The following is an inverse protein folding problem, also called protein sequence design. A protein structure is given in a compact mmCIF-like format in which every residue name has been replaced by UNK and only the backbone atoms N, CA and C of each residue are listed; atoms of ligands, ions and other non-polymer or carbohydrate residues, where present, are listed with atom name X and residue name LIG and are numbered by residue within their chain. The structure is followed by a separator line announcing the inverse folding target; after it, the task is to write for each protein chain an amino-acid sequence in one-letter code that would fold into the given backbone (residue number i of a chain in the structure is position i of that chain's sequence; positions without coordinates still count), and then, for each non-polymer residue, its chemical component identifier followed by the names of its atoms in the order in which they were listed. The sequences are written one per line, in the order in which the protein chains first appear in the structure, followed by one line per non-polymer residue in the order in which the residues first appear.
data_IF_035356024552
#
_entry.id   IF_035356024552
#
_cell.length_a   1.000
_cell.length_b   1.000
_cell.length_c   1.000
_cell.angle_alpha   90.00
_cell.angle_beta   90.00
_cell.angle_gamma   90.00
#
_symmetry.space_group_name_H-M   'P 1'
#
loop_
_entity.id
_entity.type
_entity.pdbx_description
1 polymer ?
#
# COMPACT_ATOMS: atom_id res chain seq x y z
N UNK A 1 3.21 -18.55 -24.74
CA UNK A 1 2.74 -17.99 -23.27
C UNK A 1 1.55 -18.53 -23.19
N UNK A 2 0.92 -18.57 -21.93
CA UNK A 2 -0.77 -19.38 -22.03
C UNK A 2 -1.48 -18.36 -22.11
N UNK A 3 -2.33 -17.96 -22.96
CA UNK A 3 -3.53 -17.02 -22.85
C UNK A 3 -5.01 -17.03 -22.05
N UNK A 4 -5.35 -16.14 -21.73
CA UNK A 4 -6.81 -16.54 -21.02
C UNK A 4 -7.78 -15.42 -21.44
N UNK A 5 -9.22 -16.14 -21.33
CA UNK A 5 -10.16 -15.37 -21.92
C UNK A 5 -11.45 -15.54 -21.31
N UNK A 6 -11.57 -14.43 -20.49
CA UNK A 6 -12.85 -14.08 -20.24
C UNK A 6 -14.10 -14.27 -20.57
N UNK A 7 -14.94 -14.40 -20.67
CA UNK A 7 -16.52 -14.55 -21.19
C UNK A 7 -17.34 -14.17 -20.61
N UNK A 8 -18.61 -13.05 -21.15
CA UNK A 8 -19.61 -12.94 -20.30
C UNK A 8 -19.62 -12.25 -18.88
N UNK A 9 -18.52 -11.11 -19.31
CA UNK A 9 -17.86 -10.19 -18.59
C UNK A 9 -18.70 -8.62 -18.31
N UNK A 10 -18.85 -7.97 -17.09
CA UNK A 10 -19.01 -6.70 -17.35
C UNK A 10 -17.56 -6.19 -17.15
N UNK A 11 -16.88 -5.60 -17.84
CA UNK A 11 -15.76 -4.77 -17.53
C UNK A 11 -15.61 -3.76 -17.33
N UNK A 12 -14.93 -3.42 -15.80
CA UNK A 12 -14.93 -1.89 -15.90
C UNK A 12 -14.19 -0.87 -16.40
N UNK A 13 -14.32 -0.78 -17.54
CA UNK A 13 -13.22 0.24 -18.39
C UNK A 13 -13.18 1.62 -17.86
N UNK A 14 -12.15 2.64 -18.49
CA UNK A 14 -12.10 4.24 -18.31
C UNK A 14 -12.88 4.95 -18.58
N UNK A 15 -14.16 4.39 -20.03
CA UNK A 15 -15.33 4.79 -20.48
C UNK A 15 -16.37 4.29 -19.51
N UNK A 16 -15.92 3.48 -18.56
CA UNK A 16 -17.62 3.29 -17.76
C UNK A 16 -17.97 1.24 -17.95
N UNK A 17 -18.84 1.11 -17.77
CA UNK A 17 -19.45 -0.42 -17.41
C UNK A 17 -19.53 -0.68 -18.68
N UNK A 18 -18.93 -1.96 -19.52
CA UNK A 18 -19.36 -2.86 -20.98
C UNK A 18 -19.47 -4.39 -20.64
N UNK A 19 -20.48 -4.81 -20.95
CA UNK A 19 -20.58 -6.01 -21.05
C UNK A 19 -20.03 -6.79 -22.31
N UNK A 20 -18.94 -7.67 -22.20
CA UNK A 20 -18.03 -8.20 -23.37
C UNK A 20 -17.01 -9.59 -22.57
N UNK A 21 -16.56 -9.63 -23.24
CA UNK A 21 -14.81 -10.49 -23.21
C UNK A 21 -13.71 -9.45 -23.39
N UNK A 22 -12.56 -10.46 -22.63
CA UNK A 22 -11.44 -9.78 -22.48
C UNK A 22 -10.23 -10.89 -22.86
N UNK A 23 -9.42 -10.67 -23.57
CA UNK A 23 -8.25 -11.63 -23.79
C UNK A 23 -6.86 -11.01 -23.01
N UNK A 24 -6.18 -12.00 -22.82
CA UNK A 24 -4.56 -11.67 -21.84
C UNK A 24 -4.20 -12.43 -21.82
N UNK A 25 -2.66 -12.18 -21.78
CA UNK A 25 -1.30 -13.62 -21.34
C UNK A 25 -0.81 -12.70 -19.70
N UNK A 26 0.48 -12.08 -20.06
CA UNK A 26 0.75 -10.83 -19.44
C UNK A 26 0.30 -9.62 -19.44
N UNK A 27 -0.10 -9.07 -20.49
CA UNK A 27 -0.89 -7.85 -20.83
C UNK A 27 -2.43 -8.14 -21.55
N UNK A 28 -3.49 -6.79 -21.40
CA UNK A 28 -4.70 -7.47 -22.19
C UNK A 28 -4.08 -6.99 -23.83
N UNK A 29 -4.91 -8.04 -24.73
CA UNK A 29 -4.66 -8.70 -25.92
C UNK A 29 -5.46 -8.23 -26.73
N UNK A 30 -6.80 -8.30 -25.87
CA UNK A 30 -8.57 -7.77 -26.61
C UNK A 30 -9.15 -7.72 -25.48
N UNK A 31 -10.48 -6.52 -25.64
CA UNK A 31 -11.65 -6.29 -25.31
C UNK A 31 -12.51 -6.34 -26.68
N UNK A 32 -13.48 -7.59 -26.32
CA UNK A 32 -14.89 -7.38 -27.49
C UNK A 32 -15.71 -7.35 -26.32
N UNK A 33 -16.86 -6.50 -27.19
CA UNK A 33 -18.17 -6.46 -26.98
C UNK A 33 -19.16 -7.92 -27.29
N UNK A 34 -20.00 -7.64 -26.06
CA UNK A 34 -21.21 -8.97 -26.40
C UNK A 34 -21.41 -9.56 -27.46
N UNK A 35 -21.42 -8.88 -28.38
CA UNK A 35 -21.81 -9.58 -30.25
C UNK A 35 -20.93 -10.41 -30.39
N UNK A 36 -19.53 -9.95 -30.02
CA UNK A 36 -18.47 -10.72 -30.81
C UNK A 36 -17.64 -12.02 -29.61
N UNK A 37 -18.32 -12.58 -28.67
CA UNK A 37 -18.33 -13.49 -27.62
C UNK A 37 -17.67 -14.77 -28.40
N UNK A 38 -17.86 -15.18 -29.55
CA UNK A 38 -16.62 -16.45 -30.13
C UNK A 38 -15.67 -16.50 -29.12
N UNK A 39 -15.26 -17.55 -28.89
CA UNK A 39 -14.08 -18.14 -27.79
C UNK A 39 -13.10 -17.57 -29.48
N UNK A 40 -11.47 -17.75 -28.82
CA UNK A 40 -10.59 -17.56 -29.55
C UNK A 40 -10.41 -19.08 -30.79
N UNK A 41 -10.16 -18.56 -31.40
CA UNK A 41 -9.68 -19.81 -32.49
C UNK A 41 -8.81 -20.85 -32.44
N UNK A 42 -7.84 -20.59 -30.70
CA UNK A 42 -6.41 -21.04 -30.67
C UNK A 42 -6.93 -21.44 -29.13
N UNK A 43 -5.79 -22.21 -28.69
CA UNK A 43 -5.72 -23.12 -27.19
C UNK A 43 -5.77 -21.65 -26.58
N UNK A 44 -6.94 -21.56 -25.83
CA UNK A 44 -6.30 -20.49 -24.44
C UNK A 44 -7.82 -21.33 -22.99
N UNK A 45 -6.83 -20.79 -22.10
CA UNK A 45 -7.60 -21.09 -20.72
C UNK A 45 -9.15 -20.02 -20.59
N UNK A 46 -10.22 -20.61 -20.63
CA UNK A 46 -11.30 -19.63 -20.56
C UNK A 46 -12.09 -20.07 -19.27
N UNK A 47 -12.46 -18.59 -18.76
CA UNK A 47 -13.22 -18.38 -17.68
C UNK A 47 -14.43 -17.65 -18.14
N UNK A 48 -15.96 -18.30 -17.49
CA UNK A 48 -17.07 -17.43 -17.51
C UNK A 48 -17.12 -16.67 -16.48
N UNK A 49 -17.20 -15.71 -16.62
CA UNK A 49 -17.24 -14.60 -15.51
C UNK A 49 -19.11 -14.67 -15.09
N UNK A 50 -20.14 -15.49 -15.97
CA UNK A 50 -21.40 -15.24 -15.18
C UNK A 50 -22.27 -13.55 -15.10
N UNK A 51 -21.63 -12.87 -16.03
CA UNK A 51 -22.24 -11.34 -15.80
C UNK A 51 -21.36 -10.42 -14.84
N UNK A 52 -20.43 -11.34 -13.75
CA UNK A 52 -20.01 -10.95 -12.78
C UNK A 52 -18.69 -9.78 -13.26
N UNK A 53 -18.22 -9.12 -12.41
CA UNK A 53 -17.90 -8.14 -12.63
C UNK A 53 -16.41 -8.36 -13.18
N UNK A 54 -15.03 -7.75 -14.07
CA UNK A 54 -13.74 -7.39 -14.32
C UNK A 54 -13.56 -6.28 -14.10
N UNK A 55 -12.30 -5.90 -13.09
CA UNK A 55 -12.47 -4.73 -12.55
C UNK A 55 -10.60 -5.32 -12.62
N UNK A 56 -9.67 -4.33 -12.96
CA UNK A 56 -8.42 -3.79 -12.70
C UNK A 56 -8.20 -4.45 -11.44
N UNK A 57 -6.75 -4.93 -11.52
CA UNK A 57 -6.09 -5.68 -9.76
C UNK A 57 -6.43 -4.27 -8.97
N UNK A 58 -6.76 -4.69 -7.52
CA UNK A 58 -6.47 -3.53 -6.46
C UNK A 58 -5.50 -2.98 -6.42
N UNK A 59 -5.43 -1.88 -5.80
CA UNK A 59 -3.78 -1.46 -5.84
C UNK A 59 -4.21 -0.31 -4.15
N UNK A 60 -3.51 -0.88 -3.13
CA UNK A 60 -3.80 -0.71 -1.77
C UNK A 60 -2.61 0.69 -0.83
N UNK A 61 -2.63 2.00 -1.56
CA UNK A 61 -1.48 2.50 -0.80
C UNK A 61 -1.39 3.03 0.49
N UNK A 62 -2.62 1.93 1.37
CA UNK A 62 -2.53 2.63 2.57
C UNK A 62 -2.17 1.13 3.53
N UNK A 63 -1.53 0.25 3.66
CA UNK A 63 -1.86 -0.83 4.59
C UNK A 63 0.00 -1.16 5.33
N UNK A 64 -0.52 -1.29 6.66
CA UNK A 64 0.22 -1.96 7.54
C UNK A 64 0.81 -3.12 7.31
N UNK A 65 0.12 -3.99 7.38
CA UNK A 65 0.20 -5.35 7.33
C UNK A 65 -1.15 -6.07 7.40
N UNK A 66 -1.02 -7.77 7.19
CA UNK A 66 -1.93 -8.46 7.20
C UNK A 66 -1.63 -9.60 7.46
N UNK A 67 -2.64 -10.53 7.94
CA UNK A 67 -2.28 -12.48 8.09
C UNK A 67 -0.93 -12.55 9.03
N UNK A 68 -0.72 -11.51 10.25
CA UNK A 68 0.45 -11.61 11.35
C UNK A 68 1.23 -11.40 10.54
N UNK A 69 1.56 -10.77 9.84
CA UNK A 69 2.85 -9.80 9.33
C UNK A 69 2.48 -8.08 9.32
N UNK A 70 3.52 -7.85 9.67
CA UNK A 70 3.68 -6.21 9.60
C UNK A 70 4.95 -5.97 8.73
N UNK A 71 4.70 -4.73 8.21
CA UNK A 71 5.93 -3.98 7.46
C UNK A 71 6.78 -3.29 8.30
N UNK A 72 6.61 -3.14 9.85
CA UNK A 72 7.38 -2.30 10.68
C UNK A 72 8.09 -3.55 11.46
N UNK A 73 7.89 -4.73 11.27
CA UNK A 73 8.73 -5.76 11.76
C UNK A 73 9.62 -6.19 11.30
N UNK A 74 11.08 -5.63 12.55
CA UNK A 74 12.43 -5.51 11.92
C UNK A 74 12.94 -6.60 12.03
N UNK A 75 12.39 -7.99 11.74
CA UNK A 75 13.03 -9.35 12.21
C UNK A 75 13.15 -10.22 10.72
N UNK A 76 13.65 -9.43 9.53
CA UNK A 76 13.97 -9.77 8.41
C UNK A 76 15.54 -10.27 8.51
N UNK A 77 16.13 -10.33 9.45
CA UNK A 77 17.51 -10.43 10.00
C UNK A 77 17.80 -12.11 10.34
N UNK A 78 16.85 -12.45 8.93
CA UNK A 78 18.02 -14.20 8.19
C UNK A 78 19.39 -13.30 7.48
N UNK A 79 20.17 -12.79 8.18
CA UNK A 79 21.32 -12.58 7.99
C UNK A 79 21.92 -13.18 6.89
N UNK A 80 21.47 -14.36 6.91
CA UNK A 80 22.54 -15.63 5.97
C UNK A 80 21.80 -14.90 4.35
N UNK A 81 20.44 -14.90 4.42
CA UNK A 81 20.13 -14.63 3.01
C UNK A 81 20.32 -13.11 2.19
N UNK A 82 21.00 -12.35 3.27
CA UNK A 82 21.53 -10.72 3.03
C UNK A 82 22.80 -10.84 2.64
N UNK A 83 23.70 -11.73 3.23
CA UNK A 83 24.73 -12.21 3.02
C UNK A 83 25.28 -12.29 1.02
N UNK A 84 23.93 -14.01 0.93
CA UNK A 84 24.20 -14.39 -0.20
C UNK A 84 23.58 -13.62 -1.40
N UNK A 85 23.32 -12.25 -0.78
CA UNK A 85 22.93 -11.38 -1.90
C UNK A 85 23.94 -10.59 -1.95
N UNK A 86 24.81 -10.20 -1.01
CA UNK A 86 26.14 -9.43 -1.20
C UNK A 86 27.16 -9.97 -1.68
N UNK A 87 27.06 -11.41 -1.43
CA UNK A 87 28.30 -12.13 -2.50
C UNK A 87 27.98 -12.48 -3.57
N UNK A 88 27.25 -12.19 -4.26
CA UNK A 88 26.37 -12.57 -5.80
C UNK A 88 26.53 -11.19 -6.65
N UNK A 89 26.66 -9.87 -5.57
CA UNK A 89 26.71 -8.44 -6.04
C UNK A 89 28.35 -8.15 -6.19
N UNK A 90 29.09 -8.90 -5.55
CA UNK A 90 31.08 -8.34 -5.62
C UNK A 90 31.50 -9.05 -6.40
N UNK A 91 31.12 -10.33 -7.15
CA UNK A 91 32.51 -10.35 -8.06
C UNK A 91 31.63 -10.16 -9.66
N UNK A 92 32.49 -8.94 -10.06
CA UNK A 92 33.08 -8.55 -11.27
C UNK A 92 33.50 -10.05 -12.13
N UNK A 93 32.73 -10.59 -12.52
CA UNK A 93 33.04 -11.98 -13.54
C UNK A 93 33.57 -11.32 -15.24
N UNK A 94 34.68 -11.10 -15.38
CA UNK A 94 34.77 -10.75 -16.47
C UNK A 94 34.44 -11.67 -17.62
N UNK A 95 33.94 -10.88 -18.95
CA UNK A 95 32.84 -11.85 -19.81
C UNK A 95 33.72 -12.62 -20.68
N UNK A 96 34.57 -13.29 -20.06
CA UNK A 96 35.19 -14.08 -21.21
C UNK A 96 35.25 -15.75 -20.08
N UNK A 97 34.64 -15.98 -19.35
CA UNK A 97 34.57 -17.60 -18.75
C UNK A 97 33.39 -17.81 -18.52
N UNK A 98 32.18 -17.35 -19.10
CA UNK A 98 30.93 -18.21 -18.57
C UNK A 98 30.40 -18.82 -19.81
N UNK A 99 31.01 -19.56 -20.71
CA UNK A 99 30.75 -20.65 -21.73
C UNK A 99 29.96 -21.94 -21.28
N UNK A 100 30.57 -22.25 -19.82
CA UNK A 100 30.29 -23.85 -19.55
C UNK A 100 29.36 -23.78 -18.47
N UNK A 101 28.29 -23.00 -17.86
CA UNK A 101 27.62 -23.53 -16.90
C UNK A 101 26.19 -23.68 -17.61
N UNK A 102 25.73 -24.55 -17.61
CA UNK A 102 24.68 -25.19 -17.25
C UNK A 102 23.71 -24.87 -16.40
N UNK A 103 22.70 -24.11 -16.42
CA UNK A 103 21.64 -23.34 -15.92
C UNK A 103 21.43 -24.86 -15.28
N UNK A 104 22.01 -24.77 -13.92
CA UNK A 104 21.53 -26.12 -13.33
C UNK A 104 19.97 -25.06 -12.62
N UNK A 105 18.88 -26.28 -12.59
CA UNK A 105 17.45 -26.35 -12.26
C UNK A 105 17.42 -25.00 -11.39
N UNK A 106 16.92 -24.24 -11.74
CA UNK A 106 16.62 -22.92 -10.96
C UNK A 106 15.89 -23.66 -9.39
N UNK A 107 16.45 -24.07 -7.89
CA UNK A 107 15.57 -24.23 -6.91
C UNK A 107 14.59 -22.77 -6.51
N UNK A 108 13.59 -23.22 -6.23
CA UNK A 108 12.40 -22.40 -5.61
C UNK A 108 12.32 -22.40 -4.47
N UNK A 109 13.40 -23.49 -4.00
CA UNK A 109 12.96 -24.04 -2.77
C UNK A 109 14.19 -23.00 -1.62
N UNK A 110 15.34 -22.60 -2.27
CA UNK A 110 16.08 -21.55 -2.20
C UNK A 110 15.40 -20.17 -2.19
N UNK A 111 14.31 -19.76 -2.30
CA UNK A 111 13.99 -18.29 -1.74
C UNK A 111 12.94 -18.22 -0.40
N UNK A 112 12.94 -17.14 0.04
CA UNK A 112 12.49 -17.39 1.25
C UNK A 112 10.65 -16.95 1.12
N UNK A 113 10.04 -18.26 0.42
CA UNK A 113 8.77 -17.60 -0.40
C UNK A 113 7.88 -17.52 1.20
N UNK A 114 7.91 -18.52 2.42
CA UNK A 114 7.81 -18.65 3.57
C UNK A 114 7.68 -17.52 4.98
N UNK A 115 8.55 -16.49 4.01
CA UNK A 115 8.84 -15.27 5.24
C UNK A 115 7.40 -14.60 4.94
N UNK A 116 7.44 -13.74 6.75
CA UNK A 116 6.59 -13.28 6.67
C UNK A 116 5.84 -12.05 5.39
N UNK A 117 6.87 -11.35 4.78
CA UNK A 117 6.60 -10.43 3.51
C UNK A 117 5.81 -11.59 2.49
N UNK A 118 6.59 -12.30 1.87
CA UNK A 118 6.09 -13.02 1.38
C UNK A 118 4.78 -13.82 1.22
N UNK A 119 4.22 -14.41 2.56
CA UNK A 119 2.82 -14.27 2.82
C UNK A 119 2.09 -13.20 2.93
N UNK A 120 1.90 -12.55 3.71
CA UNK A 120 1.58 -11.35 3.09
C UNK A 120 1.12 -10.52 1.98
N UNK A 121 2.10 -10.73 1.14
CA UNK A 121 2.36 -10.36 -0.19
C UNK A 121 1.12 -11.76 -1.13
N UNK A 122 1.06 -12.59 -0.73
CA UNK A 122 -0.04 -13.97 -1.24
C UNK A 122 -1.45 -13.48 -1.00
N UNK A 123 -0.97 -13.20 0.70
CA UNK A 123 -2.64 -12.82 1.29
C UNK A 123 -3.16 -11.88 0.46
N UNK A 124 -2.35 -10.36 0.06
CA UNK A 124 -3.10 -9.22 -0.77
C UNK A 124 -3.94 -10.06 -2.02
N UNK A 125 -2.93 -10.68 -2.83
CA UNK A 125 -3.17 -11.13 -4.24
C UNK A 125 -4.66 -12.11 -3.84
N UNK A 126 -4.60 -13.07 -3.51
CA UNK A 126 -5.97 -13.31 -2.95
C UNK A 126 -6.83 -13.10 -2.64
N UNK A 127 -6.77 -11.68 -2.27
CA UNK A 127 -8.26 -10.63 -1.66
C UNK A 127 -7.83 -9.84 -3.51
N UNK A 128 -7.40 -9.96 -4.34
CA UNK A 128 -7.54 -8.97 -5.50
C UNK A 128 -6.68 -7.78 -5.72
N UNK A 129 -5.76 -8.02 -4.55
CA UNK A 129 -4.86 -6.35 -4.88
C UNK A 129 -3.75 -7.29 -5.50
N UNK A 130 -3.18 -6.33 -6.55
CA UNK A 130 -2.33 -6.72 -7.13
C UNK A 130 -1.09 -6.09 -6.73
N UNK A 131 -1.43 -5.09 -6.21
CA UNK A 131 -0.19 -3.63 -5.83
C UNK A 131 -0.25 -3.19 -4.66
N UNK A 132 0.43 -2.91 -4.12
CA UNK A 132 0.27 -1.93 -2.73
C UNK A 132 1.55 -1.03 -2.39
N UNK A 133 1.41 -0.06 -1.69
CA UNK A 133 2.53 0.74 -0.74
C UNK A 133 2.88 0.15 0.47
N UNK A 134 4.10 -0.57 1.05
CA UNK A 134 3.91 -1.13 1.97
C UNK A 134 4.00 0.34 2.91
N UNK A 135 3.23 0.08 4.36
CA UNK A 135 3.28 1.49 5.13
C UNK A 135 3.73 1.43 6.36
N UNK A 136 4.34 1.77 6.50
CA UNK A 136 5.21 1.99 7.57
C UNK A 136 4.28 2.87 9.11
N UNK A 137 4.67 2.17 10.43
CA UNK A 137 4.44 2.81 11.59
C UNK A 137 5.28 4.14 12.11
N UNK A 138 5.06 5.24 13.18
CA UNK A 138 5.87 5.64 13.78
C UNK A 138 6.82 4.93 14.97
N UNK A 139 7.94 4.76 14.34
CA UNK A 139 8.70 4.47 15.19
C UNK A 139 10.25 4.87 15.75
N UNK A 140 11.56 4.56 16.00
CA UNK A 140 12.24 5.05 16.20
C UNK A 140 13.29 4.90 14.91
N UNK A 141 13.86 5.82 14.85
CA UNK A 141 15.00 6.40 14.19
C UNK A 141 15.73 4.80 13.25
N UNK A 142 16.29 3.65 13.94
CA UNK A 142 16.76 2.71 14.00
C UNK A 142 15.83 1.67 13.28
N UNK A 143 14.70 1.73 14.00
CA UNK A 143 13.71 0.64 13.53
C UNK A 143 13.14 1.04 11.76
N UNK A 144 12.77 2.26 11.85
CA UNK A 144 12.37 2.95 10.65
C UNK A 144 13.44 2.52 9.86
N UNK A 145 15.11 2.38 9.80
CA UNK A 145 16.21 2.02 9.11
C UNK A 145 16.12 0.75 9.00
N UNK A 146 15.59 -0.19 9.61
CA UNK A 146 15.57 -1.44 9.68
C UNK A 146 14.12 -1.86 8.61
N UNK A 147 13.42 -1.09 9.09
CA UNK A 147 11.83 -1.29 7.95
C UNK A 147 12.51 -1.19 6.64
N UNK A 148 13.05 -0.10 6.11
CA UNK A 148 13.47 0.42 4.94
C UNK A 148 13.91 -0.34 4.04
N UNK A 149 15.12 -0.94 4.92
CA UNK A 149 16.05 -1.78 4.28
C UNK A 149 15.88 -3.32 4.25
N UNK A 150 14.64 -3.87 4.76
CA UNK A 150 13.78 -4.94 5.19
C UNK A 150 12.80 -5.03 3.76
N UNK A 151 12.13 -3.62 3.36
CA UNK A 151 10.68 -3.50 2.30
C UNK A 151 11.95 -3.51 1.06
N UNK A 152 13.22 -2.97 1.15
CA UNK A 152 13.44 -2.92 -0.38
C UNK A 152 14.48 -4.34 -0.67
N UNK A 153 15.09 -4.86 0.83
CA UNK A 153 15.36 -6.35 0.46
C UNK A 153 14.30 -7.33 -0.26
N UNK A 154 12.78 -7.07 0.30
CA UNK A 154 11.48 -8.30 -0.02
C UNK A 154 11.61 -7.53 -1.91
N UNK A 155 11.44 -6.25 -1.87
CA UNK A 155 11.24 -5.99 -3.52
C UNK A 155 12.24 -6.81 -4.54
N UNK A 156 13.42 -6.46 -4.46
CA UNK A 156 13.98 -7.22 -4.62
C UNK A 156 14.14 -8.28 -4.78
N UNK A 157 14.12 -9.31 -3.73
CA UNK A 157 14.58 -10.75 -4.00
C UNK A 157 12.76 -11.22 -5.05
N UNK A 158 11.62 -10.21 -4.97
CA UNK A 158 10.53 -10.50 -5.27
C UNK A 158 10.90 -10.23 -6.85
N UNK A 159 11.46 -9.13 -7.76
CA UNK A 159 11.70 -8.80 -8.83
C UNK A 159 12.91 -10.15 -9.46
N UNK A 160 13.82 -10.42 -8.55
CA UNK A 160 14.47 -12.01 -8.70
C UNK A 160 13.79 -13.37 -9.15
N UNK A 161 12.99 -13.31 -8.42
CA UNK A 161 11.97 -14.24 -8.21
C UNK A 161 11.28 -14.20 -9.65
N UNK A 162 10.66 -13.11 -9.74
CA UNK A 162 9.84 -13.43 -11.12
C UNK A 162 10.76 -13.42 -12.34
N UNK A 163 11.71 -12.76 -12.63
CA UNK A 163 12.75 -13.00 -13.44
C UNK A 163 13.27 -14.66 -13.91
N UNK A 164 13.55 -15.48 -12.54
CA UNK A 164 14.51 -16.38 -12.61
C UNK A 164 13.02 -17.88 -12.66
N UNK A 165 11.84 -17.60 -12.58
CA UNK A 165 10.56 -18.30 -12.52
C UNK A 165 10.07 -18.55 -13.78
N UNK A 166 9.29 -19.14 -14.50
CA UNK A 166 8.43 -19.96 -15.10
C UNK A 166 6.79 -18.58 -14.38
N UNK A 167 6.36 -17.96 -15.69
CA UNK A 167 5.46 -17.35 -15.57
C UNK A 167 4.05 -18.61 -14.42
N UNK A 168 4.11 -19.57 -14.50
CA UNK A 168 2.93 -20.47 -14.01
C UNK A 168 3.40 -20.63 -12.29
N UNK A 169 4.63 -19.78 -11.86
CA UNK A 169 5.00 -19.65 -10.13
C UNK A 169 4.78 -18.18 -10.16
N UNK A 170 4.41 -17.36 -10.93
CA UNK A 170 4.83 -15.73 -10.38
C UNK A 170 3.88 -15.53 -9.29
N UNK A 171 2.43 -16.26 -9.13
CA UNK A 171 1.54 -16.38 -8.06
C UNK A 171 2.31 -16.51 -6.74
N UNK A 172 3.19 -17.53 -6.62
CA UNK A 172 4.14 -17.32 -5.28
C UNK A 172 5.13 -15.91 -4.99
N UNK A 173 5.55 -15.37 -5.84
CA UNK A 173 5.62 -13.73 -5.32
C UNK A 173 4.56 -13.18 -4.78
N UNK A 174 3.44 -13.31 -4.96
CA UNK A 174 2.39 -12.68 -3.95
C UNK A 174 2.16 -11.03 -5.13
N UNK A 175 1.33 -9.99 -4.58
CA UNK A 175 0.74 -8.64 -4.87
C UNK A 175 2.40 -8.22 -5.01
N UNK A 176 2.56 -7.30 -5.69
CA UNK A 176 3.83 -6.12 -5.95
C UNK A 176 3.79 -5.14 -4.99
N UNK A 177 4.73 -5.40 -3.87
CA UNK A 177 5.45 -3.95 -3.52
C UNK A 177 5.50 -2.80 -4.59
N UNK A 178 5.02 -1.48 -4.72
CA UNK A 178 5.60 -0.66 -5.65
C UNK A 178 6.52 0.38 -4.97
N UNK A 179 6.26 0.22 -3.29
CA UNK A 179 7.22 1.47 -2.67
C UNK A 179 6.26 1.75 -1.30
N UNK A 180 7.11 2.65 -0.68
CA UNK A 180 6.67 2.54 1.06
C UNK A 180 5.67 3.97 0.85
N UNK A 181 4.83 3.91 1.53
CA UNK A 181 3.90 4.86 2.30
C UNK A 181 4.96 5.36 4.04
N UNK A 182 5.54 6.32 3.97
CA UNK A 182 6.04 6.61 5.18
C UNK A 182 4.70 7.26 6.10
N UNK A 183 4.45 6.64 6.97
CA UNK A 183 3.42 7.16 7.70
C UNK A 183 4.35 7.55 9.03
N UNK A 184 4.41 8.61 9.61
CA UNK A 184 5.10 9.24 10.49
C UNK A 184 6.08 9.38 10.34
N UNK A 185 7.58 10.01 11.14
CA UNK A 185 6.77 10.16 12.61
C UNK A 185 6.68 11.73 12.40
N UNK A 186 6.58 12.59 11.54
CA UNK A 186 6.21 13.59 11.55
C UNK A 186 4.68 13.73 11.73
N UNK A 187 4.51 13.59 13.22
CA UNK A 187 2.87 13.76 13.17
C UNK A 187 2.96 14.43 14.43
N UNK A 188 1.67 15.16 14.39
CA UNK A 188 1.12 16.11 15.65
C UNK A 188 0.62 14.94 16.70
N UNK A 189 1.06 15.13 17.84
CA UNK A 189 0.99 14.33 19.66
C UNK A 189 -0.66 14.46 19.34
N UNK A 190 -1.45 15.34 19.25
CA UNK A 190 -3.03 15.69 19.62
C UNK A 190 -3.50 14.76 19.01
N UNK A 191 -3.31 14.26 17.48
CA UNK A 191 -3.77 13.49 16.30
C UNK A 191 -3.14 11.92 16.35
N UNK A 192 -2.05 11.76 16.86
CA UNK A 192 -1.44 10.26 16.35
C UNK A 192 -2.63 9.51 16.55
N UNK A 193 -3.69 8.89 17.22
CA UNK A 193 -4.02 7.89 16.97
C UNK A 193 -3.59 6.75 17.89
N UNK A 194 -3.01 5.58 17.14
CA UNK A 194 -2.83 4.66 17.33
C UNK A 194 -0.61 4.24 17.42
N UNK A 195 -0.63 5.84 17.07
CA UNK A 195 0.95 5.57 16.52
C UNK A 195 1.82 5.97 18.00
N UNK A 196 3.14 5.98 18.02
CA UNK A 196 3.83 5.54 19.54
C UNK A 196 4.04 7.16 19.50
N UNK A 197 3.62 7.69 20.59
CA UNK A 197 4.19 9.32 21.36
C UNK A 197 5.57 9.26 21.08
N UNK A 198 6.45 8.52 21.72
CA UNK A 198 7.74 8.70 22.15
C UNK A 198 8.60 8.90 21.05
N UNK A 199 7.65 8.18 19.53
CA UNK A 199 8.68 8.39 18.24
C UNK A 199 8.65 9.36 17.87
N UNK A 200 7.38 10.61 17.88
CA UNK A 200 6.99 11.52 17.07
C UNK A 200 8.22 12.57 17.10
N UNK A 201 8.66 13.17 15.24
CA UNK A 201 9.85 13.97 15.28
C UNK A 201 8.85 15.06 14.65
N UNK A 202 9.66 16.13 14.96
CA UNK A 202 9.33 17.27 14.04
C UNK A 202 9.64 16.78 12.54
N UNK A 203 9.15 17.87 11.60
CA UNK A 203 9.77 17.42 10.54
C UNK A 203 11.23 17.95 9.94
N UNK A 204 11.65 16.39 9.12
CA UNK A 204 13.07 16.98 9.14
C UNK A 204 13.17 16.13 7.85
N UNK A 205 13.67 16.59 6.99
CA UNK A 205 13.94 16.77 5.41
C UNK A 205 15.49 15.60 4.94
N UNK A 206 16.24 16.17 6.08
CA UNK A 206 17.44 15.42 5.72
C UNK A 206 17.45 13.55 6.53
N UNK A 207 16.23 13.79 7.15
CA UNK A 207 16.07 12.35 7.96
C UNK A 207 15.33 11.23 6.60
N UNK A 208 14.53 12.18 5.96
CA UNK A 208 13.28 12.16 4.91
C UNK A 208 14.55 11.08 3.64
N UNK A 209 15.31 12.27 3.79
CA UNK A 209 16.32 11.53 2.35
C UNK A 209 17.45 10.42 2.77
N UNK A 210 17.68 10.10 4.29
CA UNK A 210 18.31 9.05 4.25
C UNK A 210 17.52 7.78 4.55
N UNK A 211 16.18 7.99 4.87
CA UNK A 211 15.38 6.89 4.76
C UNK A 211 14.99 6.65 3.62
N UNK A 212 14.78 7.32 2.44
CA UNK A 212 14.72 7.04 1.16
C UNK A 212 15.87 6.44 0.48
N UNK A 213 17.21 7.08 0.83
CA UNK A 213 18.02 6.19 0.40
C UNK A 213 18.28 4.85 1.01
N UNK A 214 17.82 4.53 2.03
CA UNK A 214 17.88 2.79 2.39
C UNK A 214 16.76 2.42 1.86
N UNK A 215 16.03 2.68 1.72
CA UNK A 215 14.88 2.05 0.83
C UNK A 215 15.08 2.20 -0.23
N UNK A 216 16.42 1.94 -1.29
CA UNK A 216 16.54 2.10 -2.29
C UNK A 216 15.47 3.41 -3.24
N UNK A 217 15.00 4.31 -2.91
CA UNK A 217 14.40 5.68 -3.42
C UNK A 217 12.81 4.77 -3.59
N UNK A 218 12.21 4.15 -2.63
CA UNK A 218 11.37 3.59 -2.69
C UNK A 218 9.91 4.37 -2.23
N UNK A 219 10.45 5.72 -1.14
CA UNK A 219 9.23 5.98 -0.77
C UNK A 219 8.53 7.08 -1.67
N UNK A 220 7.39 6.69 -1.85
CA UNK A 220 6.16 7.48 -2.93
C UNK A 220 5.64 8.08 -1.95
N UNK A 221 5.13 8.18 -0.92
CA UNK A 221 4.25 8.60 -0.27
C UNK A 221 4.55 9.08 1.16
N UNK A 222 4.22 10.71 1.76
CA UNK A 222 4.80 10.80 3.18
C UNK A 222 3.56 11.50 3.75
N UNK A 223 3.53 11.09 5.44
CA UNK A 223 2.34 12.04 5.65
C UNK A 223 3.03 13.14 6.92
N UNK A 224 2.90 14.24 6.77
CA UNK A 224 2.95 14.86 7.57
C UNK A 224 2.21 16.25 8.24
N UNK A 225 1.73 16.52 9.46
CA UNK A 225 1.07 17.27 10.64
C UNK A 225 1.94 18.72 10.17
N UNK A 226 0.93 19.57 9.03
CA UNK A 226 1.72 20.85 8.83
C UNK A 226 1.60 21.97 9.69
N UNK A 227 0.56 21.69 11.05
CA UNK A 227 1.42 22.79 11.93
C UNK A 227 2.30 22.60 12.69
N UNK A 228 3.49 21.68 12.29
CA UNK A 228 4.11 21.23 13.30
C UNK A 228 5.25 22.40 12.52
N UNK A 229 5.99 23.02 13.70
CA UNK A 229 7.14 23.69 12.78
C UNK A 229 8.55 23.10 12.31
N UNK A 230 8.26 23.71 10.85
CA UNK A 230 9.45 23.11 10.13
C UNK A 230 8.70 22.26 8.85
N UNK A 231 7.49 22.43 8.65
CA UNK A 231 6.78 21.71 8.24
C UNK A 231 6.38 22.14 6.48
N UNK A 232 6.53 23.28 6.49
CA UNK A 232 6.12 23.68 4.97
C UNK A 232 7.59 23.83 4.81
N UNK A 233 8.82 23.87 5.14
CA UNK A 233 10.33 23.40 4.61
C UNK A 233 9.96 22.23 3.80
N UNK A 234 9.72 21.15 4.92
CA UNK A 234 9.91 20.20 4.87
C UNK A 234 9.30 19.43 3.40
N UNK A 235 7.79 20.15 3.20
CA UNK A 235 7.04 19.96 1.88
C UNK A 235 7.39 20.60 0.81
N UNK A 236 8.44 21.36 0.94
CA UNK A 236 9.07 22.16 -0.37
C UNK A 236 9.95 20.90 -0.87
N UNK A 237 10.78 20.53 0.44
CA UNK A 237 12.07 20.05 -0.04
C UNK A 237 11.72 18.65 -0.40
N UNK A 238 10.53 17.96 -0.34
CA UNK A 238 10.03 16.71 -0.35
C UNK A 238 9.02 16.32 -1.42
N UNK A 239 8.56 17.35 -1.56
CA UNK A 239 7.49 17.21 -2.71
C UNK A 239 7.62 16.69 -4.02
N UNK A 240 9.03 17.40 -4.16
CA UNK A 240 9.18 16.55 -5.99
C UNK A 240 9.87 15.39 -5.71
N UNK A 241 10.24 14.64 -4.70
CA UNK A 241 10.46 13.48 -4.77
C UNK A 241 9.93 12.21 -4.46
N UNK A 242 8.39 12.58 -4.01
CA UNK A 242 7.10 11.90 -3.35
C UNK A 242 6.22 12.49 -3.32
N UNK A 243 4.87 12.15 -3.18
CA UNK A 243 3.49 12.67 -2.43
C UNK A 243 3.62 13.19 -1.57
N UNK A 244 3.35 13.95 -1.05
CA UNK A 244 3.43 15.03 0.24
C UNK A 244 2.44 14.21 0.82
N UNK A 245 1.05 13.89 1.62
CA UNK A 245 -0.14 13.81 2.00
C UNK A 245 0.11 14.74 3.79
N UNK A 246 -1.25 15.33 3.62
CA UNK A 246 -1.68 16.14 5.24
C UNK A 246 -2.20 14.76 6.27
N UNK A 247 -2.24 14.73 7.04
CA UNK A 247 -2.82 13.81 8.34
C UNK A 247 -2.37 13.93 9.50
N UNK A 248 -2.78 13.23 10.31
CA UNK A 248 -2.24 13.08 11.60
C UNK A 248 -2.11 14.16 12.42
N UNK A 249 -3.05 15.49 12.04
CA UNK A 249 -2.94 17.18 12.01
C UNK A 249 -3.89 17.50 12.63
N UNK A 250 -3.34 18.51 13.58
CA UNK A 250 -4.84 19.34 13.78
C UNK A 250 -4.61 20.76 13.35
N UNK A 251 -4.08 20.75 11.96
CA UNK A 251 -4.21 21.50 11.60
C UNK A 251 -5.97 22.68 11.03
N UNK A 252 -5.64 24.11 10.84
CA UNK A 252 -7.08 24.44 10.64
C UNK A 252 -7.20 24.67 9.21
N UNK A 253 -8.13 25.42 8.75
CA UNK A 253 -8.00 25.50 7.27
C UNK A 253 -7.29 26.05 6.32
N UNK A 254 -6.66 27.23 7.09
CA UNK A 254 -5.86 27.86 6.48
C UNK A 254 -4.22 27.57 6.49
N UNK A 255 -4.07 26.72 7.55
CA UNK A 255 -2.67 25.95 7.33
C UNK A 255 -2.50 25.25 6.75
N UNK A 256 -3.86 24.35 6.21
CA UNK A 256 -3.97 23.35 5.28
C UNK A 256 -3.72 23.54 4.07
N UNK A 257 -4.79 25.08 3.60
CA UNK A 257 -4.34 25.54 2.24
C UNK A 257 -3.07 25.67 2.00
N UNK A 258 -2.67 26.31 3.05
CA UNK A 258 -1.14 26.89 3.02
C UNK A 258 -0.53 25.50 2.31
N UNK A 259 -0.33 24.57 3.18
CA UNK A 259 0.33 22.97 3.21
C UNK A 259 0.43 22.95 1.68
N UNK A 260 -0.97 22.93 1.17
CA UNK A 260 -0.64 22.39 -0.57
C UNK A 260 -0.66 23.63 -1.40
N UNK A 261 -0.62 24.64 -0.46
CA UNK A 261 0.18 25.65 -1.62
C UNK A 261 1.48 25.51 -1.62
N UNK A 262 2.43 25.02 -0.32
CA UNK A 262 3.78 24.43 -0.47
C UNK A 262 4.04 23.20 -1.32
N UNK A 263 3.42 22.34 -1.39
CA UNK A 263 3.49 21.11 -1.86
C UNK A 263 2.81 19.85 -1.93
N UNK A 264 2.16 20.04 -0.99
CA UNK A 264 1.61 18.78 -0.21
C UNK A 264 0.32 18.78 -1.34
N UNK A 265 -0.17 17.62 -2.04
CA UNK A 265 -1.05 17.13 -2.95
C UNK A 265 -2.14 16.08 -2.50
N UNK A 266 -2.01 15.83 -1.27
CA UNK A 266 -2.83 14.24 -0.79
C UNK A 266 -3.22 14.65 0.79
N UNK A 267 -4.30 13.68 0.90
CA UNK A 267 -4.79 13.98 2.52
C UNK A 267 -4.70 11.96 2.90
N UNK A 268 -4.20 11.98 4.04
CA UNK A 268 -4.12 10.35 4.67
C UNK A 268 -5.74 10.78 5.40
N UNK A 269 -6.29 9.21 5.62
CA UNK A 269 -7.51 8.90 5.76
C UNK A 269 -8.62 9.91 6.05
N UNK A 270 -9.14 10.19 5.57
CA UNK A 270 -9.89 11.86 6.27
C UNK A 270 -10.46 11.11 6.95
N UNK A 271 -11.07 12.09 7.46
CA UNK A 271 -11.80 12.73 8.95
C UNK A 271 -11.06 11.50 9.89
N UNK A 272 -9.85 10.68 9.94
CA UNK A 272 -9.49 9.86 10.97
C UNK A 272 -8.17 10.88 11.28
N UNK A 273 -7.82 10.81 12.84
CA UNK A 273 -6.38 11.58 13.25
C UNK A 273 -6.16 12.97 12.89
N UNK A 274 -7.49 13.73 12.41
CA UNK A 274 -7.74 15.53 12.34
C UNK A 274 -8.85 15.79 12.89
N UNK A 275 -8.76 17.39 12.81
CA UNK A 275 -9.70 17.79 13.24
C UNK A 275 -10.92 17.63 12.76
N UNK A 276 -12.24 17.98 13.78
CA UNK A 276 -13.51 17.51 12.73
C UNK A 276 -13.63 18.58 11.64
N UNK A 277 -14.77 18.22 10.69
CA UNK A 277 -15.15 19.01 9.49
C UNK A 277 -16.33 20.05 10.08
N UNK A 278 -16.28 20.93 10.55
CA UNK A 278 -17.23 21.70 11.39
C UNK A 278 -17.86 22.76 10.34
N UNK A 279 -18.96 23.36 10.43
CA UNK A 279 -19.19 24.83 9.32
C UNK A 279 -18.70 25.36 9.72
N UNK A 280 -18.37 26.04 10.71
CA UNK A 280 -17.45 27.16 11.37
C UNK A 280 -15.73 26.83 11.07
N UNK A 281 -15.33 25.99 10.65
CA UNK A 281 -13.82 25.14 11.06
C UNK A 281 -13.66 23.65 10.63
N UNK A 282 -14.22 23.77 9.10
CA UNK A 282 -13.76 22.89 7.99
C UNK A 282 -12.47 22.32 8.20
N UNK A 283 -11.13 22.61 8.38
CA UNK A 283 -9.99 21.60 9.00
C UNK A 283 -9.71 21.62 7.52
N UNK A 284 -8.73 20.81 7.31
CA UNK A 284 -7.99 19.58 6.47
C UNK A 284 -9.04 19.07 5.14
N UNK A 285 -10.26 18.55 5.69
CA UNK A 285 -10.80 18.12 5.09
C UNK A 285 -11.92 19.25 3.89
N UNK A 286 -11.95 20.65 4.46
CA UNK A 286 -12.59 21.37 3.97
C UNK A 286 -11.68 21.70 3.07
N UNK A 287 -10.23 22.16 3.04
CA UNK A 287 -9.45 22.45 2.82
C UNK A 287 -9.22 22.14 1.15
N UNK A 288 -8.87 20.64 1.43
CA UNK A 288 -9.20 19.29 0.54
C UNK A 288 -10.01 19.68 -0.39
N UNK A 289 -11.80 19.63 -0.04
CA UNK A 289 -12.67 19.91 -0.66
C UNK A 289 -12.54 21.21 -1.81
N UNK A 290 -12.25 22.54 -1.04
CA UNK A 290 -11.78 23.40 -2.20
C UNK A 290 -10.66 23.50 -3.36
N UNK A 291 -9.77 22.65 -2.61
CA UNK A 291 -8.97 22.74 -3.50
C UNK A 291 -9.25 21.64 -4.80
N UNK A 292 -9.99 20.63 -4.62
CA UNK A 292 -10.09 19.21 -5.31
C UNK A 292 -8.49 18.52 -4.67
N UNK A 293 -8.35 18.24 -3.77
CA UNK A 293 -7.28 17.34 -3.19
C UNK A 293 -7.22 15.98 -3.33
N UNK A 294 -6.73 15.08 -3.79
CA UNK A 294 -7.40 13.24 -3.58
C UNK A 294 -7.00 13.12 -1.83
N UNK A 295 -8.07 12.31 -1.64
CA UNK A 295 -8.07 11.82 -0.18
C UNK A 295 -8.42 10.26 0.00
N UNK A 296 -7.64 10.13 0.86
CA UNK A 296 -7.77 8.53 0.98
C UNK A 296 -9.29 8.46 2.33
N UNK A 297 -9.80 6.96 2.33
CA UNK A 297 -10.60 6.73 2.35
C UNK A 297 -10.89 5.32 3.19
N UNK A 298 -11.13 5.22 4.40
CA UNK A 298 -11.76 3.52 4.60
C UNK A 298 -12.80 3.18 5.03
N UNK A 299 -13.20 2.69 4.47
CA UNK A 299 -14.74 2.02 4.23
C UNK A 299 -14.88 0.57 5.10
N UNK A 300 -14.72 0.43 6.28
CA UNK A 300 -14.98 -0.73 7.18
C UNK A 300 -16.17 -0.35 8.17
N UNK A 301 -16.47 0.73 7.69
CA UNK A 301 -18.20 0.67 8.49
C UNK A 301 -17.85 1.00 10.05
N UNK A 302 -16.38 1.33 10.53
CA UNK A 302 -16.33 2.09 11.99
C UNK A 302 -15.58 2.83 12.19
N UNK A 303 -14.63 3.22 11.07
CA UNK A 303 -14.07 4.54 10.61
C UNK A 303 -14.61 6.04 10.34
N UNK A 304 -15.09 5.60 9.46
CA UNK A 304 -16.32 6.61 8.60
C UNK A 304 -17.67 5.81 8.99
N UNK A 305 -18.66 6.81 9.05
CA UNK A 305 -19.83 5.97 8.86
C UNK A 305 -20.40 6.09 7.52
N UNK A 306 -21.22 5.60 7.20
CA UNK A 306 -21.65 4.80 5.43
C UNK A 306 -22.51 6.39 5.28
N UNK A 307 -23.16 7.00 5.63
CA UNK A 307 -23.23 8.15 5.04
C UNK A 307 -22.41 9.61 5.00
N UNK A 308 -21.48 9.28 5.65
CA UNK A 308 -20.29 10.12 5.27
C UNK A 308 -19.42 9.82 4.31
N UNK A 309 -19.21 8.62 4.18
CA UNK A 309 -18.89 7.66 3.24
C UNK A 309 -19.10 8.13 1.87
N UNK A 310 -20.50 7.99 1.42
CA UNK A 310 -21.48 8.90 0.41
C UNK A 310 -21.12 9.93 0.31
N UNK A 311 -21.49 10.85 1.35
CA UNK A 311 -20.50 12.33 1.33
C UNK A 311 -19.63 12.71 0.53
N UNK A 312 -18.47 12.10 1.24
CA UNK A 312 -17.00 11.60 0.36
C UNK A 312 -17.17 11.70 -1.05
N UNK A 313 -18.06 10.73 -1.59
CA UNK A 313 -17.70 9.99 -3.12
C UNK A 313 -18.70 11.20 -3.76
N UNK A 314 -19.67 12.07 -3.30
CA UNK A 314 -20.17 13.46 -3.67
C UNK A 314 -19.33 14.41 -3.90
N UNK A 315 -18.71 14.64 -2.67
CA UNK A 315 -17.42 15.84 -2.78
C UNK A 315 -16.18 15.85 -3.97
N UNK A 316 -15.73 14.38 -3.43
CA UNK A 316 -14.33 13.93 -4.03
C UNK A 316 -14.50 13.65 -5.71
N UNK A 317 -15.48 12.70 -5.41
CA UNK A 317 -15.83 11.77 -6.81
C UNK A 317 -14.63 10.80 -6.82
N UNK A 318 -14.00 10.94 -8.43
CA UNK A 318 -12.86 9.94 -8.48
C UNK A 318 -11.33 10.50 -7.93
N UNK A 319 -11.41 11.49 -7.35
CA UNK A 319 -10.32 11.79 -6.39
C UNK A 319 -10.46 11.33 -4.66
N UNK A 320 -11.37 10.25 -4.85
CA UNK A 320 -11.48 9.51 -3.48
C UNK A 320 -10.25 8.03 -3.55
N UNK A 321 -9.51 7.65 -3.06
CA UNK A 321 -9.08 6.68 -2.69
C UNK A 321 -9.67 5.78 -1.71
N UNK A 322 -9.82 4.50 -1.71
CA UNK A 322 -9.88 3.53 -1.04
C UNK A 322 -8.75 2.75 -0.83
N UNK A 323 -8.73 2.78 0.68
CA UNK A 323 -7.30 2.23 1.19
C UNK A 323 -8.45 1.25 2.60
N UNK A 324 -6.81 0.17 2.77
CA UNK A 324 -7.22 -0.79 3.77
C UNK A 324 -7.25 -0.10 4.90
N UNK A 325 -6.67 0.63 5.23
CA UNK A 325 -5.37 0.93 6.16
C UNK A 325 -5.29 -0.57 7.38
N UNK A 326 -5.54 -1.52 6.78
CA UNK A 326 -5.04 -3.28 7.29
C UNK A 326 -3.90 -3.28 8.17
N UNK A 327 -4.10 -3.70 9.49
CA UNK A 327 -3.08 -4.24 10.61
C UNK A 327 -2.81 -5.51 10.05
N UNK A 328 -1.74 -6.03 11.15
CA UNK A 328 -1.30 -7.93 11.10
C UNK A 328 -2.41 -8.57 11.07
N UNK A 329 -3.82 -7.53 11.94
CA UNK A 329 -5.02 -8.58 12.18
C UNK A 329 -5.81 -8.93 11.37
N UNK A 330 -5.17 -8.42 9.87
CA UNK A 330 -6.49 -8.67 8.54
C UNK A 330 -6.34 -10.15 8.29
N UNK A 331 -7.24 -10.83 8.12
CA UNK A 331 -7.19 -12.18 7.59
C UNK A 331 -6.54 -13.28 9.04
N UNK A 332 -6.97 -12.45 9.92
CA UNK A 332 -6.70 -13.57 11.48
C UNK A 332 -7.71 -13.38 12.39
N UNK A 333 -7.96 -14.21 13.34
CA UNK A 333 -8.85 -14.50 14.28
C UNK A 333 -8.56 -13.40 15.57
N UNK A 334 -10.06 -12.98 16.23
CA UNK A 334 -10.08 -12.44 17.13
C UNK A 334 -8.92 -12.86 17.94
N UNK A 335 -8.42 -11.18 18.87
CA UNK A 335 -7.13 -11.67 19.62
C UNK A 335 -6.33 -10.40 20.35
N UNK A 336 -5.23 -10.99 20.90
CA UNK A 336 -4.47 -9.48 21.27
C UNK A 336 -3.05 -9.52 19.99
N UNK A 337 -2.78 -8.39 19.38
CA UNK A 337 -1.93 -7.91 18.29
C UNK A 337 -0.83 -7.38 18.48
N UNK A 338 -0.25 -6.68 18.09
CA UNK A 338 1.08 -5.66 18.56
C UNK A 338 1.18 -4.53 17.25
N UNK A 339 1.45 -3.68 17.18
CA UNK A 339 1.36 -2.08 16.49
C UNK A 339 2.56 -1.38 16.79
N UNK A 340 3.33 -1.25 16.18
CA UNK A 340 4.41 -0.52 16.28
C UNK A 340 4.84 -0.27 18.06
N UNK A 341 4.93 -1.52 18.56
CA UNK A 341 5.67 -1.51 19.79
C UNK A 341 3.71 -1.86 20.85
N UNK A 342 3.01 -1.30 20.28
CA UNK A 342 2.08 -1.07 21.28
C UNK A 342 0.59 -2.37 20.93
N UNK A 343 0.45 -2.98 22.05
CA UNK A 343 -0.76 -3.86 22.06
C UNK A 343 -2.17 -3.24 21.75
N UNK A 344 -2.88 -4.09 21.22
CA UNK A 344 -4.34 -3.26 20.80
C UNK A 344 -5.16 -4.92 20.66
N UNK A 345 -6.61 -4.77 20.89
CA UNK A 345 -7.32 -6.41 20.77
C UNK A 345 -8.00 -6.25 19.39
N UNK A 346 -7.80 -7.11 18.42
CA UNK A 346 -8.73 -7.07 17.73
C UNK A 346 -10.15 -7.73 18.29
N UNK A 347 -11.38 -7.19 17.84
CA UNK A 347 -12.81 -8.22 18.76
C UNK A 347 -14.03 -7.36 17.79
N UNK A 348 -15.00 -8.55 16.64
CA UNK A 348 -15.38 -8.18 16.35
C UNK A 348 -15.28 -7.07 14.89
N UNK A 349 -14.23 -7.61 14.79
CA UNK A 349 -13.63 -6.74 13.32
C UNK A 349 -13.03 -5.46 13.67
N UNK A 350 -13.49 -5.06 14.65
CA UNK A 350 -12.57 -3.52 15.75
C UNK A 350 -11.46 -3.98 16.06
N UNK A 351 -10.54 -3.14 16.05
CA UNK A 351 -9.33 -3.14 16.40
C UNK A 351 -8.85 -1.65 17.12
N UNK A 352 -8.79 -1.68 18.44
CA UNK A 352 -8.52 -0.68 19.24
C UNK A 352 -7.35 -1.05 20.51
N UNK A 353 -6.78 -0.17 20.86
CA UNK A 353 -6.03 0.18 21.93
C UNK A 353 -6.96 -0.15 23.20
N UNK A 354 -6.25 -0.31 23.90
CA UNK A 354 -6.73 -0.42 25.57
C UNK A 354 -7.01 0.83 26.25
N UNK A 355 -7.35 2.02 25.77
CA UNK A 355 -7.75 3.15 26.12
C UNK A 355 -9.54 3.30 25.35
N UNK A 356 -9.58 2.55 24.19
CA UNK A 356 -10.83 2.60 22.98
C UNK A 356 -10.24 3.09 21.99
N UNK A 357 -9.27 3.74 21.76
CA UNK A 357 -8.76 4.69 20.40
C UNK A 357 -8.91 3.23 19.50
N UNK A 358 -9.04 3.87 18.15
CA UNK A 358 -9.69 2.95 17.12
C UNK A 358 -7.97 2.75 16.65
N UNK A 359 -7.70 1.53 15.99
CA UNK A 359 -5.87 1.46 15.80
C UNK A 359 -6.41 1.57 13.78
N UNK A 360 -5.48 0.85 12.94
CA UNK A 360 -6.11 0.95 11.75
C UNK A 360 -7.32 -0.11 11.61
N UNK A 361 -7.66 -0.88 10.01
CA UNK A 361 -8.60 -1.38 10.04
C UNK A 361 -8.16 -2.79 9.99
N UNK A 362 -8.91 -3.91 9.99
CA UNK A 362 -8.90 -5.49 10.07
C UNK A 362 -9.69 -5.91 8.43
N UNK A 363 -9.80 -5.01 7.78
CA UNK A 363 -10.52 -5.43 6.37
C UNK A 363 -9.46 -5.41 5.33
N UNK A 364 -10.03 -6.13 4.26
CA UNK A 364 -9.28 -6.07 2.82
C UNK A 364 -9.53 -4.72 2.09
N UNK A 365 -8.83 -4.60 1.02
CA UNK A 365 -9.13 -3.71 0.43
C UNK A 365 -10.37 -3.85 -0.20
N UNK A 366 -10.54 -5.49 -0.57
CA UNK A 366 -11.81 -5.72 -1.81
C UNK A 366 -13.02 -5.34 -0.60
N UNK A 367 -12.78 -5.63 0.72
CA UNK A 367 -13.86 -5.34 1.30
C UNK A 367 -14.55 -3.89 1.43
N UNK A 368 -13.61 -2.93 1.32
CA UNK A 368 -13.76 -1.68 1.80
C UNK A 368 -14.40 -1.22 -0.10
N UNK A 369 -14.00 -1.79 -1.04
CA UNK A 369 -14.65 -1.91 -2.41
C UNK A 369 -16.02 -2.15 -2.43
N UNK A 370 -16.41 -3.26 -0.93
CA UNK A 370 -17.98 -4.02 -1.08
C UNK A 370 -18.80 -3.35 -0.72
N UNK A 371 -18.25 -2.59 0.65
CA UNK A 371 -18.89 -1.71 1.64
C UNK A 371 -19.30 -0.29 0.99
#
# INVERSE_FOLDING_TARGET
MKRFFIKNASLLLPCGLQTGSIEFDSTITALRRSNDSCAPDYECETLDAHGGFVVPGLFDIHTHGAYGADFSDADFSDRNVLNDIHECSIHECSIHECSNYKCNEFDVDSFPLNSPLFRLSRYYLSQGVTSFLATTMTLCAEELFAAMHSIDAFCRMRDEFIKRTPNKLHHLAGAKCIGINLEGPFLSSSKRGSQAECNLLAPDAALFHQLNAASGGRIKLVTVAPELPGAFEFIRSVSGCCTVSEGHSAADYNTAIAAFRAGASHVTHIFNGMNDCLHRSPGIAGAAADLGIPVELICDGLHVHPAVVRGVFRVFGKKTCLISDSLRCAGMPDGRYSLGGQEFVLSDGCAALADGTLAGSAISLADAVRN
#
